data_IF_992970931685
#
_entry.id   IF_992970931685
#
_cell.length_a   1.000
_cell.length_b   1.000
_cell.length_c   1.000
_cell.angle_alpha   90.00
_cell.angle_beta   90.00
_cell.angle_gamma   90.00
#
_symmetry.space_group_name_H-M   'P 1'
#
loop_
_entity.id
_entity.type
_entity.pdbx_description
1 polymer ?
#
# COMPACT_ATOMS: atom_id res chain seq x y z
N UNK A 1 -17.39 12.42 0.22
CA UNK A 1 -17.34 11.04 0.72
C UNK A 1 -19.06 11.02 1.73
N UNK A 2 -19.63 9.85 1.21
CA UNK A 2 -20.43 9.86 1.94
C UNK A 2 -21.60 10.25 1.47
N UNK A 3 -22.11 11.62 0.29
CA UNK A 3 -22.54 12.37 -0.21
C UNK A 3 -22.48 13.72 0.13
N UNK A 4 -21.37 13.87 1.09
CA UNK A 4 -20.91 15.64 1.41
C UNK A 4 -19.62 15.61 0.83
N UNK A 5 -19.55 16.93 0.06
CA UNK A 5 -18.49 17.68 -0.56
C UNK A 5 -17.61 17.46 0.40
N UNK A 6 -15.99 17.09 -0.05
CA UNK A 6 -14.54 16.62 0.86
C UNK A 6 -14.39 18.65 1.64
N UNK A 7 -14.96 19.71 0.92
CA UNK A 7 -14.32 20.63 1.07
C UNK A 7 -15.47 21.55 2.36
N UNK A 8 -16.44 20.41 2.41
CA UNK A 8 -17.38 20.78 3.80
C UNK A 8 -16.90 20.57 5.25
N UNK A 9 -16.24 19.08 4.60
CA UNK A 9 -15.89 18.52 6.07
C UNK A 9 -14.51 19.07 6.58
N UNK A 10 -14.47 19.09 8.13
CA UNK A 10 -13.76 19.54 8.88
C UNK A 10 -12.27 18.43 8.70
N UNK A 11 -11.26 19.10 8.48
CA UNK A 11 -9.69 18.33 8.00
C UNK A 11 -9.02 17.53 9.19
N UNK A 12 -9.50 17.53 9.99
CA UNK A 12 -8.91 16.72 11.10
C UNK A 12 -9.60 15.48 10.75
N UNK A 13 -11.31 15.35 10.53
CA UNK A 13 -12.28 14.74 11.02
C UNK A 13 -11.39 13.50 9.16
N UNK A 14 -11.50 14.35 8.47
CA UNK A 14 -11.04 14.19 6.88
C UNK A 14 -9.78 13.14 6.63
N UNK A 15 -8.86 13.73 7.63
CA UNK A 15 -7.47 13.13 8.02
C UNK A 15 -7.44 12.46 8.86
N UNK A 16 -7.92 11.96 9.72
CA UNK A 16 -8.15 11.02 10.62
C UNK A 16 -8.40 9.73 9.84
N UNK A 17 -9.65 10.17 8.92
CA UNK A 17 -10.25 8.77 8.38
C UNK A 17 -9.40 8.42 7.59
N UNK A 18 -8.59 9.24 6.88
CA UNK A 18 -7.85 8.25 5.62
C UNK A 18 -6.84 7.65 6.07
N UNK A 19 -5.88 6.81 5.76
CA UNK A 19 -4.59 6.23 5.38
C UNK A 19 -4.27 6.25 4.45
N UNK A 20 -3.05 7.24 3.94
CA UNK A 20 -2.17 7.58 2.93
C UNK A 20 -0.79 7.09 2.85
N UNK A 21 -0.46 5.85 1.79
CA UNK A 21 0.92 5.25 1.35
C UNK A 21 1.46 6.38 0.42
N UNK A 22 2.19 6.88 0.14
CA UNK A 22 2.84 7.47 -0.80
C UNK A 22 3.96 7.03 -1.52
N UNK A 23 3.82 7.22 -2.98
CA UNK A 23 4.70 6.40 -4.07
C UNK A 23 6.05 6.70 -3.39
N UNK A 24 6.70 7.66 -2.76
CA UNK A 24 7.91 7.72 -2.37
C UNK A 24 8.30 8.00 -0.21
N UNK A 25 8.42 6.81 0.04
CA UNK A 25 8.37 6.25 1.28
C UNK A 25 9.32 6.89 2.46
N UNK A 26 8.67 7.87 3.02
CA UNK A 26 9.91 8.79 3.69
C UNK A 26 9.91 8.21 5.04
N UNK A 27 11.17 7.53 6.07
CA UNK A 27 11.00 7.14 7.52
C UNK A 27 11.71 8.47 8.37
N UNK A 28 11.27 8.26 9.48
CA UNK A 28 11.88 9.12 10.74
C UNK A 28 13.05 8.63 10.79
N UNK A 29 14.65 9.68 11.23
CA UNK A 29 15.26 9.26 12.28
C UNK A 29 14.93 8.58 13.28
N UNK A 30 13.95 7.86 13.83
CA UNK A 30 13.31 7.14 14.72
C UNK A 30 13.71 5.45 15.07
N UNK A 31 12.81 4.58 16.26
CA UNK A 31 12.71 3.12 15.67
C UNK A 31 11.76 2.63 14.89
N UNK A 32 11.78 1.81 14.56
CA UNK A 32 11.23 1.19 13.70
C UNK A 32 9.45 1.31 14.43
N UNK A 33 9.38 1.10 15.79
CA UNK A 33 7.94 1.41 16.54
C UNK A 33 7.37 2.74 16.28
N UNK A 34 8.76 3.47 16.69
CA UNK A 34 7.81 4.62 16.34
C UNK A 34 7.32 5.41 15.17
N UNK A 35 8.29 4.74 13.93
CA UNK A 35 8.01 5.12 12.79
C UNK A 35 6.62 4.86 12.00
N UNK A 36 6.04 2.91 12.91
CA UNK A 36 4.57 2.61 12.77
C UNK A 36 4.10 3.43 13.51
N UNK A 37 4.11 3.98 15.08
CA UNK A 37 3.09 4.49 15.80
C UNK A 37 3.03 5.89 15.10
N UNK A 38 4.02 6.26 14.17
CA UNK A 38 3.87 8.32 13.82
C UNK A 38 2.28 8.75 13.35
N UNK A 39 1.72 9.27 14.60
CA UNK A 39 0.37 10.13 14.22
C UNK A 39 -0.34 9.53 14.64
N UNK A 40 -0.15 8.36 16.00
CA UNK A 40 -0.61 7.64 17.29
C UNK A 40 -0.57 8.66 18.34
N UNK A 41 -1.29 9.53 19.24
CA UNK A 41 -0.87 9.53 20.38
C UNK A 41 -0.02 8.71 21.42
N UNK A 42 -1.08 7.44 21.47
CA UNK A 42 -1.06 6.04 22.48
C UNK A 42 -1.03 5.19 21.57
N UNK A 43 -0.13 4.34 20.70
CA UNK A 43 -0.03 3.15 20.20
C UNK A 43 0.54 2.32 21.04
N UNK A 44 -0.61 1.17 21.67
CA UNK A 44 0.44 0.22 22.44
C UNK A 44 1.24 -1.01 21.58
N UNK A 45 2.18 -1.90 22.39
CA UNK A 45 3.43 -2.61 21.79
C UNK A 45 2.46 -3.84 20.58
N UNK A 46 1.29 -4.29 21.06
CA UNK A 46 0.58 -4.55 21.01
C UNK A 46 0.10 -4.48 19.20
N UNK A 47 -0.55 -3.11 19.21
CA UNK A 47 -1.25 -2.31 18.06
C UNK A 47 -0.06 -2.10 17.01
N UNK A 48 1.15 -1.67 17.69
CA UNK A 48 2.46 -2.20 16.41
C UNK A 48 2.68 -2.86 15.88
N UNK A 49 2.73 -4.58 17.05
CA UNK A 49 2.85 -5.47 16.17
C UNK A 49 1.77 -6.36 15.22
N UNK A 50 1.14 -5.67 15.49
CA UNK A 50 -0.58 -6.25 14.61
C UNK A 50 -0.32 -5.25 13.17
N UNK A 51 -0.24 -4.17 13.75
CA UNK A 51 0.07 -3.21 12.10
C UNK A 51 1.16 -3.61 11.31
N UNK A 52 2.03 -4.68 12.02
CA UNK A 52 3.63 -5.04 11.20
C UNK A 52 3.45 -6.00 10.78
N UNK A 53 2.55 -7.01 11.09
CA UNK A 53 1.76 -8.05 10.88
C UNK A 53 1.34 -8.40 9.42
N UNK A 54 -0.04 -7.25 9.57
CA UNK A 54 -0.67 -6.71 8.53
C UNK A 54 -0.16 -6.19 7.36
N UNK A 55 1.17 -5.39 7.33
CA UNK A 55 1.84 -4.71 6.91
C UNK A 55 2.83 -5.89 5.90
N UNK A 56 2.95 -7.33 6.47
CA UNK A 56 4.32 -8.17 5.99
C UNK A 56 5.56 -7.96 6.40
N UNK A 57 5.75 -6.74 7.13
CA UNK A 57 7.10 -6.52 7.83
C UNK A 57 7.40 -6.94 8.88
N UNK A 58 6.79 -7.82 9.81
CA UNK A 58 6.92 -8.06 10.91
C UNK A 58 8.32 -9.27 11.54
N UNK A 59 8.43 -10.38 10.32
CA UNK A 59 8.99 -11.34 10.54
C UNK A 59 10.53 -10.54 10.17
N UNK A 60 10.67 -9.81 9.31
CA UNK A 60 11.85 -8.91 9.05
C UNK A 60 12.48 -8.18 10.25
N UNK A 61 11.50 -7.24 11.17
CA UNK A 61 11.48 -6.71 12.20
C UNK A 61 12.29 -7.25 13.28
N UNK A 62 11.79 -8.94 13.84
CA UNK A 62 12.80 -9.56 14.29
C UNK A 62 13.83 -10.29 14.31
N UNK A 63 14.50 -9.83 13.03
CA UNK A 63 15.83 -10.26 12.33
C UNK A 63 16.53 -9.13 12.52
N UNK A 64 15.99 -7.66 13.19
CA UNK A 64 17.00 -6.19 13.31
C UNK A 64 17.59 -6.87 14.64
N UNK A 65 18.94 -5.71 15.02
CA UNK A 65 19.57 -6.36 16.17
C UNK A 65 18.30 -6.04 17.32
N UNK A 66 17.59 -5.06 17.53
CA UNK A 66 17.00 -4.57 18.32
C UNK A 66 15.34 -4.47 18.02
N UNK A 67 14.89 -5.45 17.40
CA UNK A 67 13.53 -5.74 16.79
C UNK A 67 12.70 -4.36 16.38
N UNK A 68 11.92 -4.17 16.86
CA UNK A 68 10.81 -2.58 16.86
C UNK A 68 11.52 -1.82 17.53
N UNK A 69 12.65 -1.98 18.47
CA UNK A 69 13.06 -0.97 19.07
C UNK A 69 14.30 -0.55 18.25
N UNK A 70 14.85 -1.05 17.19
CA UNK A 70 16.28 -0.80 16.01
C UNK A 70 15.38 0.59 15.46
N UNK A 71 16.67 1.58 15.68
CA UNK A 71 16.61 2.94 15.24
C UNK A 71 17.13 2.71 13.56
N UNK A 72 16.68 3.60 13.11
CA UNK A 72 15.88 3.21 11.55
C UNK A 72 16.73 4.81 11.04
N UNK A 73 17.28 5.34 9.47
CA UNK A 73 17.74 6.38 9.20
C UNK A 73 19.37 6.72 9.68
N UNK A 74 19.73 7.82 9.50
CA UNK A 74 20.77 8.42 9.38
C UNK A 74 21.91 7.99 10.87
N UNK A 75 21.25 7.69 11.73
CA UNK A 75 22.32 7.23 12.61
C UNK A 75 21.36 5.69 13.55
N UNK A 76 20.85 4.76 12.47
CA UNK A 76 20.25 3.32 12.86
C UNK A 76 20.98 2.89 11.60
N UNK A 77 20.10 1.66 11.06
CA UNK A 77 20.20 1.03 10.33
C UNK A 77 19.38 1.37 8.94
N UNK A 78 19.60 0.96 7.44
CA UNK A 78 19.10 1.14 6.05
C UNK A 78 18.20 0.46 6.04
N UNK A 79 16.72 0.70 6.15
CA UNK A 79 16.14 -0.30 5.18
C UNK A 79 15.95 -0.81 3.74
N UNK A 80 15.71 -1.47 3.13
CA UNK A 80 15.76 -1.90 1.66
C UNK A 80 14.53 -0.95 1.19
N UNK A 81 14.23 -0.81 0.29
CA UNK A 81 12.97 -0.12 -0.70
C UNK A 81 11.29 -0.63 0.24
N UNK A 82 11.73 -1.93 -0.05
CA UNK A 82 10.67 -3.19 0.17
C UNK A 82 10.24 -2.84 1.55
N UNK A 83 11.17 -3.09 2.76
CA UNK A 83 11.22 -2.85 3.56
C UNK A 83 10.72 -1.56 4.08
N UNK A 84 10.87 -0.54 2.99
CA UNK A 84 10.12 1.41 3.62
C UNK A 84 9.13 1.33 3.78
N UNK A 85 8.48 0.54 2.16
CA UNK A 85 6.85 0.36 1.90
C UNK A 85 6.19 -0.12 2.78
N UNK A 86 6.96 -1.11 3.05
CA UNK A 86 5.77 -2.38 4.40
C UNK A 86 6.07 -1.77 5.53
N UNK A 87 6.89 -1.04 6.29
CA UNK A 87 6.99 0.12 7.41
C UNK A 87 5.66 1.27 7.20
N UNK A 88 5.71 2.03 6.05
CA UNK A 88 4.93 3.10 5.52
C UNK A 88 3.51 2.18 5.71
N UNK A 89 3.63 1.20 5.02
CA UNK A 89 2.10 0.39 4.88
C UNK A 89 1.00 0.24 6.59
N UNK A 90 2.14 -0.28 7.24
CA UNK A 90 2.02 -0.26 8.88
C UNK A 90 1.81 0.23 9.44
N UNK A 91 2.08 1.79 9.10
CA UNK A 91 2.00 3.37 9.85
C UNK A 91 0.31 4.33 8.98
N UNK A 92 0.19 3.52 8.31
CA UNK A 92 -1.22 3.81 7.46
C UNK A 92 -2.39 2.87 8.32
N UNK A 93 -1.97 1.32 8.51
CA UNK A 93 -3.13 0.14 8.98
C UNK A 93 -3.45 0.49 10.28
N UNK A 94 -2.25 1.34 11.36
CA UNK A 94 -2.15 1.08 12.46
C UNK A 94 -3.74 2.53 12.83
N UNK A 95 -3.61 3.26 11.83
CA UNK A 95 -4.62 4.81 12.65
C UNK A 95 -6.01 3.58 11.72
N UNK A 96 -6.33 2.33 11.49
CA UNK A 96 -7.66 1.87 11.37
C UNK A 96 -8.56 2.65 10.60
N UNK A 97 -8.20 3.56 9.04
CA UNK A 97 -8.12 4.09 8.94
C UNK A 97 -9.81 3.62 7.75
N UNK A 98 -10.95 4.29 7.57
CA UNK A 98 -12.22 3.95 6.71
C UNK A 98 -11.92 3.96 5.17
N UNK A 99 -10.80 4.83 5.06
CA UNK A 99 -10.25 4.74 3.38
C UNK A 99 -8.88 4.85 3.49
N UNK A 100 -8.35 3.78 2.66
CA UNK A 100 -6.86 3.27 2.38
C UNK A 100 -6.83 3.95 0.91
N UNK A 101 -5.28 4.56 0.82
CA UNK A 101 -4.84 5.08 0.14
C UNK A 101 -3.38 4.76 -0.39
N UNK A 102 -3.45 3.82 -1.34
CA UNK A 102 -2.39 2.84 -2.07
C UNK A 102 -1.36 3.86 -3.05
N UNK A 103 -0.72 4.75 -3.33
CA UNK A 103 -0.11 5.66 -4.45
C UNK A 103 1.12 4.39 -4.68
N UNK A 104 1.18 3.67 -5.91
CA UNK A 104 2.17 2.85 -5.76
C UNK A 104 3.04 2.51 -4.74
N UNK A 105 2.78 1.92 -3.96
CA UNK A 105 3.11 1.40 -2.65
C UNK A 105 3.44 -0.19 -2.26
N UNK A 106 4.08 -0.44 -3.71
CA UNK A 106 4.45 -2.03 -3.60
C UNK A 106 5.41 -1.81 -4.81
N UNK A 107 5.83 -0.92 -5.74
CA UNK A 107 6.57 -0.82 -6.80
C UNK A 107 7.77 -1.06 -6.62
N UNK A 108 8.75 -0.90 -5.11
CA UNK A 108 9.72 -1.72 -4.77
C UNK A 108 9.68 -2.93 -3.84
N UNK A 109 9.10 -3.76 -4.37
CA UNK A 109 8.22 -5.29 -3.77
C UNK A 109 8.53 -6.25 -4.66
N UNK A 110 9.76 -7.24 -4.27
CA UNK A 110 9.53 -8.47 -5.90
C UNK A 110 8.53 -8.94 -5.65
N UNK A 111 8.05 -9.97 -6.86
CA UNK A 111 6.60 -10.24 -6.90
C UNK A 111 5.90 -11.24 -6.14
N UNK A 112 6.71 -11.90 -5.49
CA UNK A 112 6.33 -13.13 -4.47
C UNK A 112 6.19 -12.31 -2.96
N UNK A 113 7.03 -11.55 -3.01
CA UNK A 113 6.81 -11.05 -1.98
C UNK A 113 5.48 -9.62 -1.85
N UNK A 114 4.89 -9.38 -3.11
CA UNK A 114 3.75 -8.30 -3.32
C UNK A 114 2.46 -9.39 -3.07
N UNK A 115 2.23 -10.42 -3.72
CA UNK A 115 1.44 -11.37 -3.72
C UNK A 115 1.27 -11.95 -2.27
N UNK A 116 2.01 -11.95 -1.29
CA UNK A 116 1.64 -11.83 0.59
C UNK A 116 1.14 -11.03 0.86
N UNK A 117 1.78 -9.95 0.48
CA UNK A 117 1.21 -8.18 0.90
C UNK A 117 -0.15 -8.24 0.98
N UNK A 118 -0.43 -8.40 -0.66
CA UNK A 118 -1.99 -8.36 -1.22
C UNK A 118 -2.75 -9.27 -0.59
N UNK A 119 -2.63 -10.00 -0.59
CA UNK A 119 -3.63 -11.12 0.42
C UNK A 119 -4.02 -10.67 1.43
N UNK A 120 -2.71 -10.42 1.90
CA UNK A 120 -3.29 -9.57 4.10
C UNK A 120 -3.52 -8.08 3.32
N UNK A 121 -3.63 -7.47 2.91
CA UNK A 121 -4.01 -6.00 2.71
C UNK A 121 -5.29 -6.54 2.10
N UNK A 122 -5.91 -7.45 1.32
CA UNK A 122 -7.16 -7.69 0.79
C UNK A 122 -8.11 -7.88 1.56
N UNK A 123 -7.68 -8.50 3.21
CA UNK A 123 -8.45 -9.12 3.76
C UNK A 123 -8.18 -7.43 4.56
N UNK A 124 -7.73 -6.86 4.93
CA UNK A 124 -7.50 -5.93 5.39
C UNK A 124 -9.31 -4.60 4.82
N UNK A 125 -8.43 -4.53 3.25
CA UNK A 125 -9.66 -3.60 2.70
C UNK A 125 -11.30 -4.32 2.89
N UNK A 126 -11.45 -5.36 3.16
CA UNK A 126 -12.87 -5.89 3.36
C UNK A 126 -13.74 -4.57 4.34
N UNK A 127 -15.06 -4.26 3.69
CA UNK A 127 -15.68 -3.07 4.44
C UNK A 127 -14.98 -1.68 4.92
N UNK A 128 -14.27 -1.30 3.73
CA UNK A 128 -13.52 -0.16 3.28
C UNK A 128 -13.80 0.36 1.76
N UNK A 129 -12.99 1.77 1.58
CA UNK A 129 -13.24 2.12 0.87
C UNK A 129 -11.65 1.80 0.67
N UNK A 130 -10.75 1.63 -0.71
CA UNK A 130 -9.46 1.18 -1.05
C UNK A 130 -9.37 1.93 -2.25
N UNK A 131 -8.17 2.80 -2.37
CA UNK A 131 -7.74 3.68 -3.62
C UNK A 131 -6.35 2.83 -4.14
N UNK A 132 -6.47 2.19 -4.97
CA UNK A 132 -5.25 1.60 -5.15
C UNK A 132 -4.27 2.40 -6.58
N UNK A 133 -3.08 3.03 -6.57
CA UNK A 133 -2.60 3.56 -8.11
C UNK A 133 -1.80 2.29 -7.87
N UNK A 134 -1.54 1.92 -9.05
CA UNK A 134 -0.26 0.77 -9.49
C UNK A 134 0.09 0.89 -11.19
N UNK A 135 1.19 0.50 -11.37
CA UNK A 135 1.40 0.61 -12.91
C UNK A 135 1.15 -1.03 -13.06
N UNK A 136 1.26 -2.13 -11.91
CA UNK A 136 1.11 -3.25 -12.60
C UNK A 136 -0.03 -3.43 -12.27
N UNK A 137 -0.96 -4.63 -13.61
CA UNK A 137 -2.15 -5.28 -13.44
C UNK A 137 -2.36 -6.07 -12.13
N UNK A 138 -1.25 -6.94 -12.15
CA UNK A 138 -0.95 -8.00 -10.65
C UNK A 138 -1.44 -7.16 -9.46
N UNK A 139 -1.35 -5.98 -9.25
CA UNK A 139 -1.98 -5.36 -7.88
C UNK A 139 -3.19 -5.27 -8.14
N UNK A 140 -4.04 -4.70 -9.23
CA UNK A 140 -5.54 -4.29 -9.31
C UNK A 140 -6.41 -5.08 -9.87
N UNK A 141 -6.09 -6.17 -10.39
CA UNK A 141 -7.26 -7.23 -11.20
C UNK A 141 -8.41 -7.39 -10.25
N UNK A 142 -8.20 -7.65 -9.38
CA UNK A 142 -9.38 -7.54 -8.09
C UNK A 142 -9.57 -6.53 -7.90
N UNK A 143 -9.47 -5.76 -7.93
CA UNK A 143 -10.46 -4.54 -7.71
C UNK A 143 -12.05 -4.54 -7.92
N UNK A 144 -12.84 -4.08 -7.29
CA UNK A 144 -14.43 -3.72 -7.89
C UNK A 144 -14.44 -3.04 -9.04
N UNK A 145 -13.45 -1.95 -9.55
CA UNK A 145 -13.62 -1.09 -9.92
C UNK A 145 -12.22 -0.73 -10.34
N UNK A 146 -11.86 -0.84 -12.07
CA UNK A 146 -10.20 -0.79 -12.28
C UNK A 146 -10.97 0.72 -13.50
N UNK A 147 -10.17 1.84 -13.22
CA UNK A 147 -9.99 3.11 -14.09
C UNK A 147 -8.35 3.06 -15.01
N UNK A 148 -8.45 3.07 -16.16
CA UNK A 148 -7.10 3.29 -17.01
C UNK A 148 -7.58 4.87 -17.45
N UNK A 149 -5.77 5.81 -16.63
CA UNK A 149 -5.94 7.27 -17.16
C UNK A 149 -5.30 7.37 -18.49
N UNK A 150 -5.01 7.94 -19.41
CA UNK A 150 -4.09 7.98 -20.48
C UNK A 150 -4.63 9.83 -20.93
N UNK A 151 -3.36 10.11 -20.80
CA UNK A 151 -3.35 12.36 -20.95
C UNK A 151 -4.17 12.82 -19.97
N UNK A 152 -4.61 12.57 -18.65
CA UNK A 152 -4.96 12.76 -17.76
C UNK A 152 -6.69 12.66 -17.59
N UNK A 153 -6.83 12.28 -18.93
CA UNK A 153 -8.55 11.45 -18.94
C UNK A 153 -8.66 10.00 -18.54
N UNK A 154 -9.85 9.44 -18.37
CA UNK A 154 -10.26 8.23 -18.09
C UNK A 154 -10.50 7.77 -19.57
N UNK A 155 -9.36 6.79 -19.90
CA UNK A 155 -9.46 6.03 -20.81
C UNK A 155 -10.55 4.67 -21.35
N UNK A 156 -10.81 4.23 -20.07
CA UNK A 156 -11.17 2.83 -19.43
C UNK A 156 -12.20 2.85 -18.20
N UNK A 157 -12.97 2.47 -18.30
CA UNK A 157 -13.33 1.29 -16.99
C UNK A 157 -14.21 0.27 -16.90
N UNK A 158 -13.94 -0.56 -15.77
CA UNK A 158 -14.32 -1.60 -15.48
C UNK A 158 -14.00 -2.27 -14.92
N UNK A 159 -14.42 -3.93 -14.72
CA UNK A 159 -13.51 -4.66 -13.66
C UNK A 159 -12.35 -5.47 -14.71
N UNK A 160 -11.89 -6.25 -14.30
CA UNK A 160 -10.59 -6.90 -14.87
C UNK A 160 -11.11 -7.82 -16.37
N UNK A 161 -12.00 -8.68 -15.80
CA UNK A 161 -12.70 -9.33 -17.24
C UNK A 161 -13.63 -8.32 -18.44
N UNK A 162 -14.03 -7.68 -17.85
CA UNK A 162 -14.96 -6.47 -18.67
C UNK A 162 -13.46 -6.02 -19.53
N UNK A 163 -12.69 -5.14 -19.14
CA UNK A 163 -11.29 -4.63 -19.39
C UNK A 163 -10.97 -5.56 -20.20
N UNK A 164 -10.44 -6.71 -19.90
CA UNK A 164 -9.68 -7.98 -20.92
C UNK A 164 -10.44 -8.50 -22.16
N UNK A 165 -12.14 -8.26 -22.15
CA UNK A 165 -12.95 -8.79 -22.99
C UNK A 165 -12.91 -7.29 -24.32
N UNK A 166 -12.84 -6.29 -23.48
CA UNK A 166 -12.47 -5.24 -24.41
C UNK A 166 -11.76 -5.30 -25.48
N UNK A 167 -10.04 -5.57 -24.95
CA UNK A 167 -9.14 -5.92 -26.05
C UNK A 167 -8.74 -4.58 -26.05
N UNK A 168 -8.87 -3.08 -25.19
CA UNK A 168 -8.11 -1.83 -24.90
C UNK A 168 -6.79 -1.42 -24.36
N UNK A 169 -6.51 -0.83 -23.66
CA UNK A 169 -5.29 -0.28 -23.22
C UNK A 169 -5.31 -1.18 -21.89
N UNK A 170 -6.25 -1.38 -21.15
CA UNK A 170 -6.05 -1.96 -20.10
C UNK A 170 -5.50 -3.60 -20.39
N UNK A 171 -6.23 -4.39 -21.58
CA UNK A 171 -5.56 -5.75 -21.68
C UNK A 171 -4.25 -5.54 -22.67
N UNK A 172 -3.77 -4.53 -23.47
CA UNK A 172 -2.03 -4.06 -23.97
C UNK A 172 -1.06 -4.45 -22.88
N UNK A 173 -1.39 -3.79 -21.51
CA UNK A 173 -0.65 -3.33 -20.56
C UNK A 173 -0.47 -4.84 -20.08
N UNK A 174 -1.56 -5.61 -20.02
CA UNK A 174 -1.80 -7.14 -18.82
C UNK A 174 -0.88 -7.84 -19.82
N UNK A 175 -1.24 -7.89 -21.02
CA UNK A 175 -0.18 -8.76 -21.91
C UNK A 175 1.20 -8.12 -22.03
N UNK A 176 1.74 -7.43 -22.16
CA UNK A 176 2.74 -6.57 -21.77
C UNK A 176 2.85 -7.48 -20.57
N UNK A 177 2.78 -7.12 -19.51
CA UNK A 177 3.39 -7.50 -17.92
C UNK A 177 3.63 -8.98 -18.15
N UNK A 178 2.69 -9.96 -18.38
CA UNK A 178 3.14 -11.16 -18.85
C UNK A 178 4.24 -11.73 -19.33
N UNK A 179 4.39 -11.28 -20.38
CA UNK A 179 5.50 -11.37 -21.38
C UNK A 179 6.70 -11.30 -20.65
N UNK A 180 6.65 -9.99 -19.71
CA UNK A 180 7.73 -9.93 -18.74
C UNK A 180 8.29 -10.75 -18.05
N UNK A 181 7.08 -11.30 -17.07
CA UNK A 181 7.19 -12.33 -16.22
C UNK A 181 7.65 -13.44 -17.07
N UNK A 182 7.36 -13.55 -17.90
CA UNK A 182 7.53 -15.25 -19.03
C UNK A 182 9.20 -15.29 -19.11
N UNK A 183 9.63 -13.78 -19.18
CA UNK A 183 11.22 -13.47 -19.84
C UNK A 183 12.27 -13.85 -18.71
N UNK A 184 11.08 -13.14 -17.49
CA UNK A 184 12.21 -13.45 -16.44
C UNK A 184 12.32 -14.61 -15.60
N UNK A 185 11.22 -15.61 -15.85
CA UNK A 185 11.17 -16.68 -15.55
C UNK A 185 12.10 -17.99 -16.26
N UNK A 186 12.71 -17.84 -17.57
CA UNK A 186 13.55 -18.46 -18.21
C UNK A 186 15.29 -18.11 -18.29
#
# INVERSE_FOLDING_TARGET
>A
IDGRPIREMPLRLLRSSIGYVPQETFLFSETVAGNIAFGVESATKEEVEQAAEQAGIAEDILEFPNGFETMVGERGITLSGGQKQRTAIARALIRRPRILILDDALSSVDTYTEEKILKHLRRIMRGRTSLIVSHRVSTVKDADLIVVLEEGRIAERGTHDELIARGGLYAELYEKQLLEEELAAS
#
